data_IF_905754405345
#
_entry.id   IF_905754405345
#
_cell.length_a   1.000
_cell.length_b   1.000
_cell.length_c   1.000
_cell.angle_alpha   90.00
_cell.angle_beta   90.00
_cell.angle_gamma   90.00
#
_symmetry.space_group_name_H-M   'P 1'
#
loop_
_entity.id
_entity.type
_entity.pdbx_description
1 polymer ?
#
# COMPACT_ATOMS: atom_id res chain seq x y z
N UNK A 1 -1.10 12.73 -21.47
CA UNK A 1 -0.68 12.71 -20.13
C UNK A 1 0.25 11.69 -20.16
N UNK A 2 1.18 11.77 -19.84
CA UNK A 2 2.30 10.61 -19.48
C UNK A 2 2.37 9.74 -18.00
N UNK A 3 1.81 8.98 -17.63
CA UNK A 3 1.77 9.05 -16.09
C UNK A 3 3.11 7.44 -15.73
N UNK A 4 4.26 8.31 -15.03
CA UNK A 4 5.33 6.84 -14.70
C UNK A 4 4.76 6.31 -13.19
N UNK A 5 5.47 5.28 -12.76
CA UNK A 5 5.16 4.74 -11.13
C UNK A 5 7.03 4.29 -10.81
N UNK A 6 7.17 4.94 -9.84
CA UNK A 6 8.08 3.97 -8.88
C UNK A 6 7.89 2.89 -8.39
N UNK A 7 9.57 2.22 -7.91
CA UNK A 7 9.08 0.99 -7.48
C UNK A 7 8.57 0.61 -6.12
N UNK A 8 8.27 1.40 -5.33
CA UNK A 8 7.85 1.62 -4.17
C UNK A 8 5.95 1.17 -4.17
N UNK A 9 5.48 1.88 -5.36
CA UNK A 9 4.12 1.73 -5.58
C UNK A 9 4.09 0.30 -6.03
N UNK A 10 4.72 0.03 -7.23
CA UNK A 10 4.20 -1.82 -7.22
C UNK A 10 4.97 -2.59 -6.14
N UNK A 11 5.71 -2.07 -5.18
CA UNK A 11 5.54 -3.19 -3.85
C UNK A 11 5.10 -3.15 -2.99
N UNK A 12 3.85 -1.93 -2.54
CA UNK A 12 2.70 -2.28 -1.90
C UNK A 12 1.69 -2.80 -2.08
N UNK A 13 1.62 -2.97 -3.22
CA UNK A 13 0.97 -4.58 -3.98
C UNK A 13 1.19 -5.32 -5.52
N UNK A 14 2.00 -6.18 -4.80
CA UNK A 14 2.82 -6.79 -5.73
C UNK A 14 2.04 -7.05 -7.23
N UNK A 15 0.85 -7.84 -6.66
CA UNK A 15 -0.15 -8.52 -7.30
C UNK A 15 -0.77 -7.57 -8.38
N UNK A 16 -0.48 -6.36 -7.86
CA UNK A 16 -1.78 -5.64 -8.84
C UNK A 16 -3.55 -5.47 -8.62
N UNK A 17 -3.95 -5.73 -7.06
CA UNK A 17 -4.81 -6.55 -7.45
C UNK A 17 -5.96 -6.05 -6.08
N UNK A 18 -5.43 -5.09 -5.78
CA UNK A 18 -6.09 -4.53 -4.73
C UNK A 18 -7.23 -3.21 -5.36
N UNK A 19 -7.91 -2.56 -4.27
CA UNK A 19 -9.18 -1.70 -5.35
C UNK A 19 -8.51 -1.03 -6.09
N UNK A 20 -7.71 0.34 -5.81
CA UNK A 20 -7.02 1.37 -6.19
C UNK A 20 -6.22 0.93 -7.47
N UNK A 21 -5.31 0.06 -7.45
CA UNK A 21 -4.41 -1.10 -8.36
C UNK A 21 -5.09 -1.16 -9.57
N UNK A 22 -6.57 -1.75 -8.96
CA UNK A 22 -7.44 -2.33 -10.29
C UNK A 22 -8.04 -1.11 -11.31
N UNK A 23 -8.32 -0.38 -10.68
CA UNK A 23 -9.23 0.64 -10.96
C UNK A 23 -7.68 1.60 -11.90
N UNK A 24 -7.05 1.59 -11.05
CA UNK A 24 -5.59 2.57 -11.93
C UNK A 24 -5.14 1.64 -13.01
N UNK A 25 -5.63 0.44 -13.17
CA UNK A 25 -4.78 -0.17 -14.18
C UNK A 25 -6.16 -0.36 -15.24
N UNK A 26 -7.22 -0.73 -15.05
CA UNK A 26 -7.87 -1.05 -15.74
C UNK A 26 -9.26 0.20 -16.65
N UNK A 27 -8.78 1.35 -15.51
CA UNK A 27 -9.65 2.20 -16.23
C UNK A 27 -8.71 3.39 -17.02
N UNK A 28 -7.65 3.35 -16.93
CA UNK A 28 -6.38 4.22 -17.15
C UNK A 28 -6.59 4.84 -18.62
N UNK A 29 -7.24 4.14 -19.57
CA UNK A 29 -7.77 4.41 -20.71
C UNK A 29 -9.20 5.46 -20.90
N UNK A 30 -9.92 5.58 -19.98
CA UNK A 30 -10.81 6.36 -19.93
C UNK A 30 -10.02 8.17 -19.70
N UNK A 31 -8.67 8.10 -19.40
CA UNK A 31 -8.60 9.54 -18.93
C UNK A 31 -7.61 9.35 -20.68
N UNK A 32 -6.94 10.54 -21.39
CA UNK A 32 -6.21 10.31 -22.33
C UNK A 32 -4.75 10.25 -22.19
N UNK A 33 -4.34 9.07 -21.05
CA UNK A 33 -2.75 9.21 -20.32
C UNK A 33 -2.13 7.78 -20.84
N UNK A 34 -1.17 7.68 -20.81
CA UNK A 34 0.07 6.17 -21.44
C UNK A 34 0.89 6.19 -20.31
N UNK A 35 0.74 4.89 -19.57
CA UNK A 35 1.63 4.31 -18.73
C UNK A 35 3.14 3.59 -19.42
N UNK A 36 3.87 4.49 -18.58
CA UNK A 36 5.20 4.15 -19.05
C UNK A 36 6.13 3.82 -17.83
N UNK A 37 6.61 2.88 -17.43
CA UNK A 37 7.48 2.11 -16.79
C UNK A 37 8.95 2.12 -17.21
N UNK A 38 9.91 2.01 -16.21
CA UNK A 38 11.40 2.18 -16.54
C UNK A 38 11.39 0.68 -16.34
N UNK A 39 12.41 0.29 -17.10
CA UNK A 39 13.06 -1.36 -16.74
C UNK A 39 13.66 -1.06 -15.13
N UNK A 40 14.39 0.15 -15.00
CA UNK A 40 14.98 -0.07 -13.55
C UNK A 40 13.58 -0.25 -12.58
N UNK A 41 12.53 0.04 -12.87
CA UNK A 41 11.64 -0.22 -11.54
C UNK A 41 11.23 -1.23 -11.75
N UNK A 42 10.99 -1.93 -12.88
CA UNK A 42 10.60 -3.60 -12.76
C UNK A 42 11.39 -4.70 -12.20
N UNK A 43 12.98 -4.31 -12.75
CA UNK A 43 13.80 -5.26 -12.30
C UNK A 43 13.96 -5.08 -11.03
N UNK A 44 13.88 -3.60 -9.77
CA UNK A 44 13.72 -3.30 -8.39
C UNK A 44 13.22 -3.91 -8.17
N UNK A 45 11.30 -4.09 -8.67
CA UNK A 45 10.12 -4.89 -7.84
C UNK A 45 10.49 -6.04 -8.42
N UNK A 46 10.76 -6.51 -9.16
CA UNK A 46 11.35 -8.36 -9.06
C UNK A 46 12.21 -8.88 -7.87
N UNK A 47 13.27 -7.91 -7.89
CA UNK A 47 13.99 -8.01 -6.64
C UNK A 47 13.49 -7.98 -5.32
N UNK A 48 13.09 -6.75 -5.28
CA UNK A 48 12.54 -6.80 -3.98
C UNK A 48 11.38 -7.88 -3.71
N UNK A 49 10.42 -8.25 -4.44
CA UNK A 49 9.21 -9.55 -4.57
C UNK A 49 10.47 -10.80 -3.59
N UNK A 50 11.39 -10.98 -4.38
CA UNK A 50 12.83 -12.36 -4.05
C UNK A 50 13.39 -11.94 -2.62
N UNK A 51 13.25 -10.26 -2.37
CA UNK A 51 14.00 -9.99 -0.86
C UNK A 51 12.90 -10.37 0.34
N UNK A 52 11.76 -9.82 -0.61
CA UNK A 52 10.42 -10.21 0.90
C UNK A 52 10.16 -11.97 0.66
N UNK A 53 10.29 -12.61 -0.20
CA UNK A 53 9.84 -13.93 -0.21
C UNK A 53 10.73 -14.72 0.67
N UNK A 54 11.89 -14.75 0.53
CA UNK A 54 13.31 -14.94 0.89
C UNK A 54 13.16 -14.66 2.76
N UNK A 55 13.17 -13.23 3.08
CA UNK A 55 12.63 -13.02 4.61
C UNK A 55 11.41 -13.86 4.97
N UNK A 56 10.29 -13.76 4.47
CA UNK A 56 9.66 -15.29 4.95
C UNK A 56 9.55 -16.41 4.62
N UNK A 57 10.07 -17.18 4.00
CA UNK A 57 10.85 -18.26 3.18
C UNK A 57 11.89 -18.79 4.84
N UNK A 58 13.07 -18.00 5.18
CA UNK A 58 13.62 -18.26 6.31
C UNK A 58 12.52 -17.96 7.71
N UNK A 59 12.17 -17.38 7.93
CA UNK A 59 10.55 -17.02 8.70
C UNK A 59 10.07 -18.31 8.93
N UNK A 60 8.98 -18.90 8.11
CA UNK A 60 8.58 -20.32 8.10
C UNK A 60 10.00 -21.64 8.22
N UNK A 61 10.55 -21.03 8.10
CA UNK A 61 11.95 -22.30 7.92
C UNK A 61 12.09 -22.40 9.63
N UNK A 62 11.90 -21.23 10.49
CA UNK A 62 12.17 -21.26 11.88
C UNK A 62 10.98 -21.97 12.55
N UNK A 63 9.87 -21.74 12.18
CA UNK A 63 9.23 -22.23 12.54
C UNK A 63 8.26 -23.32 12.46
N UNK A 64 8.98 -24.06 10.87
CA UNK A 64 8.94 -25.20 10.84
C UNK A 64 9.99 -26.13 12.29
N UNK A 65 11.19 -25.58 12.38
CA UNK A 65 11.93 -26.35 13.24
C UNK A 65 11.68 -26.37 14.42
N UNK A 66 10.97 -25.34 15.02
CA UNK A 66 10.17 -25.43 16.29
C UNK A 66 9.05 -26.55 16.41
N UNK A 67 7.87 -26.34 15.31
CA UNK A 67 7.18 -27.11 15.37
C UNK A 67 8.27 -29.11 15.20
N UNK A 68 8.60 -29.29 14.43
CA UNK A 68 9.66 -30.60 14.41
C UNK A 68 10.28 -30.65 15.59
N UNK A 69 10.49 -29.84 16.73
CA UNK A 69 11.24 -30.18 18.26
C UNK A 69 10.35 -30.73 18.95
N UNK A 70 8.74 -29.78 18.84
CA UNK A 70 7.68 -30.24 19.57
C UNK A 70 7.06 -31.83 18.82
N UNK A 71 6.95 -31.99 17.94
CA UNK A 71 6.15 -32.81 17.39
C UNK A 71 7.28 -34.31 17.16
N UNK A 72 8.57 -34.25 17.28
CA UNK A 72 9.69 -35.04 17.24
C UNK A 72 9.63 -35.83 15.73
N UNK A 73 8.46 -35.53 14.47
CA UNK A 73 8.64 -34.85 13.10
C UNK A 73 8.55 -34.14 12.56
N UNK A 74 8.69 -34.61 10.89
CA UNK A 74 8.73 -33.47 9.98
C UNK A 74 7.46 -33.06 9.86
N UNK A 75 7.13 -31.59 9.90
CA UNK A 75 5.60 -31.04 9.47
C UNK A 75 5.70 -31.17 8.01
N UNK A 76 4.50 -31.71 7.37
CA UNK A 76 4.17 -31.71 5.51
C UNK A 76 4.40 -30.38 5.10
N UNK A 77 4.97 -29.29 4.87
CA UNK A 77 5.18 -28.58 4.24
C UNK A 77 5.69 -28.23 3.42
N UNK A 78 5.21 -27.85 1.94
CA UNK A 78 6.21 -27.79 0.84
C UNK A 78 7.06 -26.77 0.49
N UNK A 79 8.05 -27.14 0.10
CA UNK A 79 9.62 -26.54 -0.04
C UNK A 79 9.19 -25.34 -1.05
N UNK A 80 9.41 -24.32 -0.82
CA UNK A 80 8.93 -23.08 -1.87
C UNK A 80 10.49 -22.70 -2.15
N UNK A 81 10.45 -23.12 -3.84
CA UNK A 81 11.30 -22.47 -4.46
C UNK A 81 11.18 -21.17 -4.99
N UNK A 82 12.53 -20.63 -4.10
CA UNK A 82 12.12 -18.66 -4.38
C UNK A 82 12.96 -18.44 -5.55
N UNK A 83 13.77 -19.26 -6.16
CA UNK A 83 14.41 -18.70 -7.83
C UNK A 83 12.79 -19.31 -8.97
N UNK A 84 12.01 -19.84 -8.85
CA UNK A 84 10.93 -20.21 -9.75
C UNK A 84 9.71 -19.44 -9.35
N UNK A 85 9.42 -19.12 -8.24
CA UNK A 85 8.69 -17.89 -7.62
C UNK A 85 8.70 -16.72 -7.94
N UNK A 86 10.03 -16.58 -8.03
CA UNK A 86 10.35 -14.90 -8.21
C UNK A 86 9.90 -14.78 -9.93
N UNK A 87 10.80 -15.87 -10.42
CA UNK A 87 10.33 -15.74 -12.34
C UNK A 87 9.09 -15.68 -12.77
N UNK A 88 8.31 -17.02 -11.66
CA UNK A 88 6.72 -16.56 -12.01
C UNK A 88 6.25 -15.08 -12.12
N UNK A 89 6.51 -14.35 -10.82
CA UNK A 89 5.91 -13.54 -10.40
C UNK A 89 6.45 -12.35 -11.43
N UNK A 90 7.91 -12.27 -12.01
CA UNK A 90 8.41 -11.39 -13.43
C UNK A 90 7.96 -11.90 -14.61
N UNK A 91 7.39 -12.99 -14.63
CA UNK A 91 6.44 -13.43 -16.00
C UNK A 91 5.04 -12.52 -15.73
N UNK A 92 4.21 -12.92 -14.30
CA UNK A 92 3.17 -12.45 -14.32
C UNK A 92 3.05 -10.55 -14.06
N UNK A 93 4.15 -9.79 -13.88
CA UNK A 93 4.13 -8.34 -13.61
C UNK A 93 4.64 -8.32 -15.22
N UNK A 94 5.02 -8.76 -16.13
CA UNK A 94 5.77 -8.21 -17.15
C UNK A 94 3.94 -8.28 -18.32
N UNK A 95 3.36 -9.74 -17.93
CA UNK A 95 1.66 -9.67 -19.02
C UNK A 95 1.19 -8.69 -18.49
N UNK A 96 0.65 -8.65 -17.06
CA UNK A 96 0.00 -7.65 -16.63
C UNK A 96 0.17 -6.25 -16.80
N UNK A 97 1.26 -6.05 -17.29
CA UNK A 97 1.42 -4.19 -17.50
C UNK A 97 1.17 -4.32 -18.92
N UNK A 98 1.52 -5.23 -20.00
CA UNK A 98 1.44 -5.39 -20.91
C UNK A 98 -0.21 -5.14 -21.54
N UNK A 99 -1.00 -5.98 -20.73
CA UNK A 99 -2.31 -6.09 -21.23
C UNK A 99 -2.82 -4.38 -20.94
N UNK A 100 -2.47 -3.95 -20.32
CA UNK A 100 -2.62 -2.23 -20.29
C UNK A 100 -1.92 -1.37 -21.50
N UNK A 101 -1.19 -1.77 -21.97
CA UNK A 101 -0.45 -1.19 -23.37
C UNK A 101 0.81 0.01 -22.79
N UNK A 102 1.29 -0.82 -21.57
CA UNK A 102 2.10 0.51 -20.94
C UNK A 102 3.61 0.28 -21.91
N UNK A 103 4.17 1.50 -21.75
CA UNK A 103 5.28 1.66 -22.53
C UNK A 103 6.69 1.28 -21.91
N UNK A 104 6.96 0.46 -21.66
CA UNK A 104 8.50 -0.16 -20.76
C UNK A 104 9.48 0.65 -21.70
N UNK A 105 10.06 1.33 -20.69
CA UNK A 105 11.30 2.05 -20.56
C UNK A 105 12.77 1.39 -20.76
N UNK A 106 13.50 1.90 -21.63
CA UNK A 106 15.19 1.16 -21.74
C UNK A 106 15.42 1.75 -20.29
N UNK A 107 16.77 1.04 -19.82
CA UNK A 107 17.69 1.80 -18.91
C UNK A 107 18.26 3.06 -19.49
N UNK A 108 18.39 4.12 -19.00
CA UNK A 108 18.71 5.37 -19.11
C UNK A 108 20.11 5.08 -19.80
N UNK A 109 20.40 5.91 -20.66
CA UNK A 109 22.19 6.27 -21.27
C UNK A 109 22.42 7.73 -20.55
N UNK A 110 23.68 6.96 -19.30
CA UNK A 110 23.70 7.89 -18.76
C UNK A 110 25.51 8.03 -18.25
N UNK A 111 26.45 8.81 -18.85
CA UNK A 111 27.66 8.38 -18.61
C UNK A 111 28.23 8.61 -17.12
N UNK A 112 29.08 7.48 -17.05
CA UNK A 112 29.64 6.80 -15.11
C UNK A 112 30.13 8.36 -14.52
N UNK A 113 30.87 8.86 -15.70
CA UNK A 113 31.60 10.61 -15.07
C UNK A 113 30.55 11.08 -14.10
N UNK A 114 29.21 11.48 -15.14
CA UNK A 114 27.83 12.52 -14.69
C UNK A 114 27.71 12.03 -13.23
N UNK A 115 27.22 10.44 -13.16
CA UNK A 115 26.86 9.79 -12.01
C UNK A 115 27.68 10.10 -10.59
N UNK A 116 29.19 10.11 -11.26
CA UNK A 116 29.75 10.15 -9.94
C UNK A 116 30.02 11.52 -9.39
N UNK A 117 29.82 12.63 -10.78
CA UNK A 117 29.99 13.84 -10.31
C UNK A 117 28.58 14.39 -9.40
N UNK A 118 27.75 13.69 -9.67
CA UNK A 118 26.47 13.85 -8.81
C UNK A 118 27.07 13.46 -7.25
N UNK A 119 27.32 12.30 -6.98
CA UNK A 119 27.31 11.81 -5.68
C UNK A 119 28.44 12.47 -4.81
N UNK A 120 29.30 13.10 -5.79
CA UNK A 120 30.73 14.18 -4.93
C UNK A 120 30.08 15.15 -4.73
N UNK A 121 29.02 15.40 -5.42
CA UNK A 121 28.37 16.61 -5.20
C UNK A 121 27.14 16.96 -4.05
N UNK A 122 26.58 15.62 -3.37
CA UNK A 122 26.00 14.93 -2.28
C UNK A 122 24.55 15.72 -2.90
N UNK A 123 23.87 15.47 -4.39
CA UNK A 123 22.90 15.83 -4.54
C UNK A 123 21.71 15.18 -4.63
N UNK A 124 20.50 15.12 -4.39
CA UNK A 124 19.75 13.92 -4.34
C UNK A 124 19.36 13.48 -5.66
N UNK A 125 19.31 12.03 -5.69
CA UNK A 125 18.62 11.65 -4.07
C UNK A 125 19.93 10.64 -3.70
N UNK A 126 21.29 11.33 -3.74
CA UNK A 126 22.51 10.80 -2.93
C UNK A 126 22.30 11.30 -1.87
N UNK A 127 22.33 10.95 -0.77
CA UNK A 127 22.34 11.12 0.75
C UNK A 127 23.56 10.76 1.06
N UNK A 128 24.00 10.01 1.14
CA UNK A 128 25.38 9.16 2.14
C UNK A 128 25.98 7.49 1.24
N UNK A 129 26.85 7.61 0.80
CA UNK A 129 27.07 6.58 0.28
C UNK A 129 26.62 6.22 -1.63
N UNK A 130 26.61 4.77 -1.69
CA UNK A 130 25.05 4.41 -2.65
C UNK A 130 24.13 4.46 -3.00
N UNK A 131 23.66 4.61 -1.70
CA UNK A 131 22.13 4.83 -1.62
C UNK A 131 21.30 6.03 -2.72
N UNK A 132 20.49 6.10 -3.60
CA UNK A 132 20.48 6.76 -4.30
C UNK A 132 20.61 6.38 -6.16
N UNK A 133 21.68 5.06 -6.49
CA UNK A 133 21.61 5.11 -7.02
C UNK A 133 20.47 4.68 -8.74
N UNK A 134 19.82 3.74 -8.40
CA UNK A 134 18.20 3.45 -8.73
C UNK A 134 17.66 4.35 -9.28
N UNK A 135 17.21 5.39 -7.69
CA UNK A 135 16.44 6.19 -7.71
C UNK A 135 16.93 7.33 -9.17
N UNK A 136 18.25 7.92 -9.28
CA UNK A 136 18.86 8.37 -10.09
C UNK A 136 18.98 8.23 -11.36
N UNK A 137 18.66 6.73 -11.75
CA UNK A 137 18.12 5.92 -12.81
C UNK A 137 16.81 6.32 -13.29
N UNK A 138 15.78 5.90 -12.28
CA UNK A 138 14.46 6.39 -12.47
C UNK A 138 14.43 8.14 -12.84
N UNK A 139 15.14 8.78 -12.40
CA UNK A 139 14.94 10.16 -12.62
C UNK A 139 15.25 10.36 -13.87
N UNK A 140 16.50 9.76 -14.41
CA UNK A 140 16.84 10.07 -15.73
C UNK A 140 15.92 9.33 -16.85
N UNK A 141 15.99 8.50 -16.55
CA UNK A 141 14.74 7.81 -17.63
C UNK A 141 13.20 8.69 -17.50
N UNK A 142 12.52 9.36 -16.68
CA UNK A 142 11.30 10.09 -17.03
C UNK A 142 11.96 11.26 -17.28
N UNK A 143 13.20 11.72 -16.84
CA UNK A 143 13.61 13.37 -17.58
C UNK A 143 13.13 13.04 -19.26
N UNK A 144 13.37 11.91 -19.85
CA UNK A 144 13.37 11.51 -21.42
C UNK A 144 12.01 11.94 -22.06
N UNK A 145 11.27 11.16 -20.82
CA UNK A 145 9.70 11.77 -21.40
C UNK A 145 9.49 13.43 -21.39
N UNK A 146 10.00 14.30 -20.70
CA UNK A 146 9.88 15.67 -20.34
C UNK A 146 10.49 16.67 -22.01
N UNK A 147 11.63 15.35 -22.14
CA UNK A 147 12.37 16.08 -23.99
C UNK A 147 11.37 15.03 -24.86
N UNK A 148 10.10 14.87 -25.09
CA UNK A 148 9.76 13.98 -25.84
C UNK A 148 8.17 14.76 -26.20
N UNK A 149 7.82 16.07 -25.29
CA UNK A 149 6.38 16.49 -25.33
C UNK A 149 6.28 17.73 -24.75
N UNK A 150 4.97 18.43 -24.53
CA UNK A 150 4.72 19.48 -23.99
C UNK A 150 3.35 18.87 -23.10
N UNK A 151 3.14 17.68 -22.82
CA UNK A 151 2.34 16.25 -22.52
C UNK A 151 2.32 16.18 -20.71
N UNK A 152 1.62 16.65 -20.15
CA UNK A 152 2.08 16.40 -18.59
C UNK A 152 2.56 15.00 -18.15
N UNK A 153 3.49 15.44 -17.56
CA UNK A 153 3.96 14.12 -16.76
C UNK A 153 3.51 14.06 -15.53
N UNK A 154 2.80 12.49 -15.11
CA UNK A 154 2.77 12.60 -13.21
C UNK A 154 3.11 11.28 -13.18
N UNK A 155 4.23 11.52 -11.92
CA UNK A 155 5.03 10.70 -11.06
C UNK A 155 4.38 10.40 -10.11
N UNK A 156 4.11 9.01 -9.48
CA UNK A 156 3.29 8.24 -8.87
C UNK A 156 4.73 7.83 -8.22
N UNK A 157 4.87 8.52 -6.60
CA UNK A 157 5.89 7.97 -5.94
C UNK A 157 5.66 8.68 -4.44
N UNK A 158 5.88 7.57 -3.10
CA UNK A 158 6.03 7.67 -1.71
C UNK A 158 7.35 8.36 -1.28
N UNK A 159 8.47 8.19 -2.38
CA UNK A 159 9.66 8.89 -1.98
C UNK A 159 9.90 10.22 -1.88
N UNK A 160 8.75 11.29 -1.38
CA UNK A 160 8.97 12.81 -1.59
C UNK A 160 9.94 13.00 -1.42
N UNK A 161 10.97 12.82 -0.18
CA UNK A 161 12.04 13.69 0.69
C UNK A 161 13.05 12.99 -0.65
N UNK A 162 12.98 11.78 -2.01
CA UNK A 162 14.27 11.76 -2.68
C UNK A 162 13.93 12.47 -4.11
N UNK A 163 12.81 13.06 -3.94
CA UNK A 163 12.68 13.72 -5.70
C UNK A 163 11.93 15.03 -5.36
N UNK A 164 11.24 15.55 -4.22
CA UNK A 164 10.77 16.80 -4.00
C UNK A 164 9.69 16.78 -3.16
N UNK A 165 8.56 17.39 -3.29
CA UNK A 165 7.50 17.91 -2.41
C UNK A 165 5.97 17.55 -3.12
N UNK A 166 4.84 17.16 -2.59
CA UNK A 166 3.79 16.86 -3.06
C UNK A 166 3.89 17.76 -4.35
N UNK A 167 3.12 17.26 -5.51
CA UNK A 167 2.85 18.52 -6.59
C UNK A 167 4.18 18.71 -7.39
N UNK A 168 5.47 18.81 -6.81
CA UNK A 168 6.55 19.73 -7.16
C UNK A 168 7.44 18.69 -7.23
N UNK A 169 8.62 18.77 -8.22
CA UNK A 169 10.20 18.51 -8.42
C UNK A 169 10.89 19.48 -7.44
N UNK A 170 12.08 19.08 -6.58
CA UNK A 170 13.17 19.61 -6.19
C UNK A 170 13.54 20.70 -7.02
N UNK A 171 14.05 21.55 -7.09
CA UNK A 171 15.24 22.54 -7.83
C UNK A 171 16.24 21.82 -8.45
N UNK A 172 16.46 20.81 -7.60
CA UNK A 172 18.26 20.05 -8.06
C UNK A 172 17.63 18.86 -9.14
N UNK A 173 16.13 18.67 -9.58
CA UNK A 173 15.74 17.93 -10.63
C UNK A 173 15.59 19.06 -11.97
N UNK A 174 15.83 20.34 -11.26
CA UNK A 174 14.84 20.91 -12.44
C UNK A 174 15.47 21.38 -13.69
N UNK A 175 15.00 20.95 -14.73
CA UNK A 175 15.81 20.83 -15.89
C UNK A 175 15.70 22.30 -16.26
N UNK A 176 16.75 22.76 -16.34
CA UNK A 176 16.51 24.38 -16.89
C UNK A 176 15.76 25.00 -18.45
N UNK A 177 15.61 24.08 -19.13
CA UNK A 177 15.21 24.35 -20.54
C UNK A 177 13.46 24.23 -19.99
N UNK A 178 13.12 23.25 -19.49
CA UNK A 178 11.66 22.68 -19.45
C UNK A 178 11.11 23.73 -18.05
N UNK A 179 12.11 23.81 -17.55
CA UNK A 179 11.35 24.06 -15.89
C UNK A 179 10.53 23.09 -15.41
N UNK A 180 10.66 22.21 -15.62
CA UNK A 180 9.19 20.97 -15.02
C UNK A 180 8.05 21.39 -15.16
N UNK A 181 7.55 22.50 -15.68
CA UNK A 181 6.40 22.86 -15.70
C UNK A 181 5.57 21.66 -15.81
N UNK A 182 5.43 20.96 -16.74
CA UNK A 182 4.12 19.70 -16.92
C UNK A 182 4.46 18.76 -16.18
N UNK A 183 5.44 18.71 -15.10
CA UNK A 183 6.24 17.64 -13.95
C UNK A 183 4.61 17.72 -12.99
N UNK A 184 4.19 16.47 -12.63
CA UNK A 184 3.39 16.99 -11.28
C UNK A 184 3.97 15.41 -10.27
N UNK A 185 4.36 15.76 -8.92
CA UNK A 185 4.53 14.20 -8.12
C UNK A 185 3.11 14.04 -7.18
N UNK A 186 2.76 12.57 -7.67
CA UNK A 186 1.55 12.13 -6.87
C UNK A 186 2.15 11.06 -5.48
N UNK A 187 1.16 10.87 -4.49
CA UNK A 187 1.97 10.47 -3.65
C UNK A 187 1.77 9.00 -3.60
N UNK A 188 0.21 8.41 -4.03
CA UNK A 188 -0.41 7.23 -4.43
C UNK A 188 -1.12 7.15 -5.23
N UNK A 189 -1.43 5.76 -5.58
CA UNK A 189 -1.97 5.28 -6.80
C UNK A 189 -3.52 5.97 -6.23
N UNK A 190 -3.94 5.97 -5.07
CA UNK A 190 -5.34 6.29 -4.50
C UNK A 190 -5.60 8.03 -4.87
N UNK A 191 -4.35 9.01 -4.61
CA UNK A 191 -4.27 9.96 -4.81
C UNK A 191 -4.52 10.63 -6.52
N UNK A 192 -3.75 9.53 -7.05
CA UNK A 192 -4.29 9.98 -8.63
C UNK A 192 -5.41 9.41 -9.04
N UNK A 193 -6.01 8.58 -8.41
CA UNK A 193 -7.19 7.93 -8.85
C UNK A 193 -8.55 8.60 -8.83
N UNK A 194 -8.69 9.19 -7.19
CA UNK A 194 -9.11 10.26 -7.03
C UNK A 194 -9.40 11.38 -8.30
N UNK A 195 -8.08 11.91 -8.47
CA UNK A 195 -8.20 12.94 -9.07
C UNK A 195 -8.18 12.86 -10.69
N UNK A 196 -7.92 11.95 -11.20
CA UNK A 196 -7.94 11.46 -12.89
C UNK A 196 -9.09 10.96 -13.23
N UNK A 197 -8.99 9.42 -12.71
CA UNK A 197 -9.74 8.27 -12.61
C UNK A 197 -11.25 8.62 -11.78
N UNK A 198 -11.18 8.18 -10.77
CA UNK A 198 -12.56 8.08 -10.24
C UNK A 198 -14.10 9.40 -10.38
N UNK A 199 -13.51 10.50 -10.79
CA UNK A 199 -14.65 11.70 -11.29
C UNK A 199 -15.17 11.21 -12.66
N UNK A 200 -14.45 10.36 -13.50
CA UNK A 200 -14.97 9.96 -15.03
C UNK A 200 -15.86 9.32 -14.99
N UNK A 201 -15.27 8.26 -13.81
CA UNK A 201 -16.15 6.63 -13.27
C UNK A 201 -17.81 6.89 -13.00
N UNK A 202 -18.54 5.82 -13.98
CA UNK A 202 -20.23 6.15 -14.00
C UNK A 202 -20.77 5.81 -12.41
N UNK A 203 -21.31 6.82 -11.77
CA UNK A 203 -21.76 6.65 -10.93
C UNK A 203 -22.93 6.37 -10.81
N UNK A 204 -23.31 5.37 -9.35
CA UNK A 204 -23.99 4.52 -9.34
C UNK A 204 -24.71 4.61 -8.18
N UNK A 205 -26.10 6.09 -8.18
CA UNK A 205 -26.51 6.35 -6.76
C UNK A 205 -27.31 5.44 -6.43
N UNK A 206 -28.52 4.91 -7.46
CA UNK A 206 -29.44 3.88 -6.90
C UNK A 206 -28.70 2.97 -5.96
N UNK A 207 -27.79 1.89 -6.66
CA UNK A 207 -27.07 1.00 -6.09
C UNK A 207 -26.76 1.28 -4.37
N UNK A 208 -25.72 2.60 -4.48
CA UNK A 208 -25.50 3.48 -3.19
C UNK A 208 -26.41 3.70 -1.93
N UNK A 209 -27.79 3.74 -2.80
CA UNK A 209 -28.96 4.24 -1.56
C UNK A 209 -29.48 2.49 -1.80
N UNK A 210 -29.54 1.84 -2.05
CA UNK A 210 -29.67 0.32 -1.79
C UNK A 210 -28.75 -0.44 -0.75
N UNK A 211 -27.53 0.38 -1.01
CA UNK A 211 -27.00 -0.85 -0.09
C UNK A 211 -26.41 0.25 1.59
N UNK A 212 -26.80 1.69 1.16
CA UNK A 212 -26.97 1.90 2.65
C UNK A 212 -28.04 1.98 3.50
N UNK A 213 -29.32 1.67 2.50
CA UNK A 213 -30.64 0.80 2.94
C UNK A 213 -30.76 -0.46 3.43
N UNK A 214 -29.39 -1.12 3.00
CA UNK A 214 -29.73 -2.93 3.32
C UNK A 214 -30.55 -3.42 2.49
N UNK A 215 -30.73 -2.84 1.03
CA UNK A 215 -32.21 -3.11 0.04
C UNK A 215 -31.28 -3.64 -0.85
N UNK A 216 -30.02 -3.82 -1.57
CA UNK A 216 -29.53 -4.53 -2.82
C UNK A 216 -29.65 -5.56 -2.97
N UNK A 217 -30.22 -6.14 -4.12
CA UNK A 217 -31.01 -7.25 -4.21
C UNK A 217 -29.78 -8.78 -3.94
N UNK A 218 -28.79 -8.12 -4.59
CA UNK A 218 -28.10 -9.40 -4.69
C UNK A 218 -26.58 -9.52 -3.26
N UNK A 219 -26.76 -8.45 -2.68
CA UNK A 219 -25.33 -7.95 -1.71
C UNK A 219 -25.82 -7.51 -0.81
N UNK A 220 -25.77 -7.54 0.99
CA UNK A 220 -25.85 -7.14 1.96
C UNK A 220 -25.06 -6.90 2.92
N UNK A 221 -24.22 -5.63 2.72
CA UNK A 221 -23.18 -4.73 3.39
C UNK A 221 -22.97 -5.11 4.56
N UNK A 222 -23.92 -5.07 5.03
CA UNK A 222 -24.09 -5.31 6.65
C UNK A 222 -23.63 -7.35 6.95
N UNK A 223 -24.27 -7.99 6.46
CA UNK A 223 -24.08 -9.26 6.72
C UNK A 223 -22.40 -9.54 6.28
N UNK A 224 -22.00 -8.90 5.02
CA UNK A 224 -20.68 -8.81 4.83
C UNK A 224 -19.43 -8.00 6.38
N UNK A 225 -19.96 -7.32 6.63
CA UNK A 225 -19.51 -6.53 7.93
C UNK A 225 -18.89 -7.70 8.93
N UNK A 226 -20.36 -8.28 9.19
CA UNK A 226 -20.25 -9.26 10.26
C UNK A 226 -19.14 -10.59 9.99
N UNK A 227 -19.39 -10.80 8.81
CA UNK A 227 -18.57 -11.80 8.50
C UNK A 227 -16.98 -12.05 8.24
N UNK A 228 -16.75 -10.77 7.61
CA UNK A 228 -15.28 -10.69 7.00
C UNK A 228 -14.49 -9.42 7.74
N UNK A 229 -15.06 -8.26 8.48
CA UNK A 229 -14.25 -7.35 9.10
C UNK A 229 -13.85 -7.27 9.29
N UNK A 230 -14.11 -8.07 10.48
CA UNK A 230 -12.88 -8.65 11.80
C UNK A 230 -11.16 -8.99 11.45
N UNK A 231 -11.78 -9.98 10.81
CA UNK A 231 -9.83 -9.95 9.75
C UNK A 231 -9.69 -9.38 8.90
N UNK A 232 -10.24 -8.53 8.50
CA UNK A 232 -9.31 -6.92 7.82
C UNK A 232 -8.87 -6.01 9.60
N UNK A 233 -9.32 -6.20 10.34
CA UNK A 233 -8.94 -5.56 11.16
C UNK A 233 -7.66 -5.95 11.71
N UNK A 234 -7.72 -7.54 12.32
CA UNK A 234 -6.67 -8.20 12.71
C UNK A 234 -4.85 -8.09 12.27
N UNK A 235 -5.01 -7.81 10.84
CA UNK A 235 -3.64 -7.79 10.20
C UNK A 235 -3.83 -5.81 10.07
N UNK A 236 -4.05 -5.21 10.37
CA UNK A 236 -3.58 -4.15 11.07
C UNK A 236 -2.83 -3.82 12.10
N UNK A 237 -1.82 -3.13 12.30
CA UNK A 237 -1.03 -2.23 13.39
C UNK A 237 -1.52 -1.26 13.74
N UNK A 238 -2.05 -1.32 14.83
CA UNK A 238 -3.13 -0.62 15.42
C UNK A 238 -2.47 -0.01 16.87
N UNK A 239 -0.94 -0.10 17.62
CA UNK A 239 -0.63 -0.02 18.44
C UNK A 239 -0.57 1.97 18.75
N UNK A 240 -0.49 2.56 17.73
CA UNK A 240 -0.75 3.37 17.66
C UNK A 240 -2.00 4.57 17.57
N UNK A 241 -2.88 3.63 17.23
CA UNK A 241 -4.22 4.10 17.03
C UNK A 241 -5.02 4.00 18.31
N UNK A 242 -4.52 2.63 18.92
CA UNK A 242 -5.53 1.87 20.13
C UNK A 242 -5.38 2.72 21.44
N UNK A 243 -3.67 2.67 21.51
CA UNK A 243 -3.22 2.67 22.79
C UNK A 243 -2.43 4.07 22.97
N UNK A 244 -1.71 4.51 21.75
CA UNK A 244 -0.89 5.73 21.37
C UNK A 244 0.50 4.94 22.11
N UNK A 245 0.72 4.08 21.14
CA UNK A 245 2.01 3.02 21.57
C UNK A 245 3.22 3.37 20.71
N UNK A 246 4.23 4.14 20.31
CA UNK A 246 4.75 4.10 18.94
C UNK A 246 4.95 2.66 18.04
N UNK A 247 5.29 3.26 17.09
CA UNK A 247 5.37 2.34 15.97
C UNK A 247 6.43 0.63 16.71
N UNK A 248 5.56 -0.13 16.85
CA UNK A 248 6.63 -1.75 16.86
C UNK A 248 6.89 -1.60 17.94
N UNK A 249 6.39 -0.83 19.11
CA UNK A 249 6.25 -1.17 20.45
C UNK A 249 5.14 -1.72 21.40
N UNK A 250 5.25 -2.76 21.79
CA UNK A 250 3.84 -3.96 21.92
C UNK A 250 3.29 -4.73 20.64
N UNK A 251 2.34 -4.91 20.96
CA UNK A 251 1.53 -5.39 19.89
C UNK A 251 0.15 -5.17 20.87
N UNK A 252 -0.89 -4.82 19.72
CA UNK A 252 -2.27 -4.99 19.89
C UNK A 252 -3.22 -5.39 18.88
N UNK A 253 -4.15 -6.54 19.29
CA UNK A 253 -4.70 -7.31 18.25
C UNK A 253 -6.76 -7.09 18.66
N UNK A 254 -6.89 -6.77 17.62
CA UNK A 254 -8.86 -6.84 17.52
C UNK A 254 -8.92 -8.19 17.73
N UNK A 255 -9.40 -8.30 18.89
CA UNK A 255 -10.27 -9.55 19.74
C UNK A 255 -11.35 -9.82 18.94
N UNK A 256 -12.39 -8.68 19.38
CA UNK A 256 -13.98 -8.54 18.49
C UNK A 256 -14.35 -7.45 18.04
N UNK A 257 -15.20 -7.31 17.37
CA UNK A 257 -15.89 -6.01 16.92
C UNK A 257 -17.36 -6.10 18.25
N UNK A 258 -17.40 -5.20 18.76
CA UNK A 258 -18.32 -4.97 20.55
C UNK A 258 -19.66 -5.08 19.53
N UNK A 259 -19.56 -3.66 18.74
CA UNK A 259 -20.63 -3.22 17.64
C UNK A 259 -20.05 -2.49 16.50
N UNK A 260 -21.00 -2.45 15.43
CA UNK A 260 -21.17 -1.03 14.39
C UNK A 260 -22.38 -0.29 14.97
N UNK A 261 -21.49 0.86 15.03
CA UNK A 261 -22.43 1.99 15.32
C UNK A 261 -22.76 2.80 14.48
N UNK A 262 -22.21 2.62 12.99
CA UNK A 262 -22.87 2.71 11.97
C UNK A 262 -22.01 2.60 10.68
N UNK A 263 -22.53 2.40 9.68
CA UNK A 263 -21.99 2.27 8.16
C UNK A 263 -22.52 3.26 7.36
N UNK A 264 -21.73 3.81 6.37
CA UNK A 264 -22.28 4.75 4.97
C UNK A 264 -21.47 3.98 3.61
N UNK A 265 -22.55 3.97 3.09
CA UNK A 265 -21.68 3.99 1.75
C UNK A 265 -21.18 4.89 0.98
N UNK A 266 -20.44 5.90 0.99
CA UNK A 266 -19.98 7.45 0.36
C UNK A 266 -20.10 7.31 -1.37
N UNK A 267 -19.33 6.55 -1.74
CA UNK A 267 -19.36 6.72 -3.35
C UNK A 267 -19.74 4.90 -4.14
N UNK A 268 -20.05 4.30 -5.25
CA UNK A 268 -20.35 3.43 -5.88
C UNK A 268 -20.43 4.05 -7.28
N UNK A 269 -18.99 3.71 -7.98
CA UNK A 269 -18.50 3.60 -9.38
C UNK A 269 -18.74 2.32 -9.97
N UNK A 270 -19.21 2.23 -11.39
CA UNK A 270 -18.99 0.89 -12.47
C UNK A 270 -17.83 1.25 -13.01
N UNK A 271 -16.96 0.61 -13.39
CA UNK A 271 -15.77 0.02 -14.00
C UNK A 271 -15.82 -0.78 -15.35
N UNK A 272 -15.57 -0.32 -16.22
CA UNK A 272 -14.99 -0.61 -17.67
C UNK A 272 -15.42 -2.41 -17.71
N UNK A 273 -15.41 -3.12 -16.97
CA UNK A 273 -15.12 -4.60 -16.43
C UNK A 273 -16.74 -4.79 -15.95
N UNK A 274 -17.67 -3.70 -15.67
CA UNK A 274 -19.06 -3.91 -14.96
C UNK A 274 -18.95 -4.11 -13.49
N UNK A 275 -17.67 -4.32 -12.78
CA UNK A 275 -17.42 -4.58 -11.37
C UNK A 275 -18.35 -3.03 -10.67
N UNK A 276 -18.52 -2.71 -9.71
CA UNK A 276 -18.58 -1.67 -8.85
C UNK A 276 -17.35 -1.57 -7.86
N UNK A 277 -16.77 -0.18 -7.71
CA UNK A 277 -15.95 0.30 -7.12
C UNK A 277 -16.71 0.98 -5.90
N UNK A 278 -16.53 0.39 -4.55
CA UNK A 278 -18.01 0.77 -3.73
C UNK A 278 -16.60 1.45 -2.25
N UNK A 279 -16.68 3.01 -1.81
CA UNK A 279 -16.15 3.26 -0.85
C UNK A 279 -17.04 3.77 0.22
N UNK A 280 -16.28 3.05 1.40
CA UNK A 280 -17.17 2.87 2.54
C UNK A 280 -16.54 3.43 4.01
N UNK A 281 -17.07 3.49 4.56
CA UNK A 281 -17.03 4.53 6.07
C UNK A 281 -17.83 3.68 6.86
N UNK A 282 -17.16 2.95 8.45
CA UNK A 282 -17.77 2.37 9.36
C UNK A 282 -16.82 2.93 10.45
N UNK A 283 -17.97 3.13 11.45
CA UNK A 283 -18.19 3.71 13.08
C UNK A 283 -18.02 2.16 13.66
N UNK A 284 -17.34 1.84 14.47
CA UNK A 284 -17.74 0.63 15.19
C UNK A 284 -16.61 0.55 16.36
N UNK A 285 -17.40 -0.19 17.31
CA UNK A 285 -16.32 -0.55 19.16
C UNK A 285 -15.84 -1.64 18.53
N UNK A 286 -15.06 -2.04 18.99
CA UNK A 286 -13.91 -2.76 19.15
C UNK A 286 -13.23 -3.39 20.61
N UNK A 287 -12.85 -4.56 20.72
CA UNK A 287 -12.08 -4.62 21.99
C UNK A 287 -10.78 -5.38 21.38
N UNK A 288 -9.41 -5.11 22.45
CA UNK A 288 -8.27 -5.70 21.66
C UNK A 288 -7.57 -6.34 22.31
N UNK A 289 -6.64 -7.52 22.84
CA UNK A 289 -5.73 -7.46 23.31
C UNK A 289 -4.08 -6.58 23.18
N UNK A 290 -3.92 -6.13 24.18
CA UNK A 290 -2.58 -5.34 24.42
C UNK A 290 -1.82 -6.22 24.87
N UNK A 291 -0.32 -6.53 24.24
CA UNK A 291 0.79 -7.38 24.62
C UNK A 291 2.20 -6.51 24.69
N UNK A 292 2.62 -6.81 26.01
CA UNK A 292 3.77 -6.00 26.07
C UNK A 292 4.88 -6.63 26.50
N UNK A 293 6.59 -6.84 26.59
CA UNK A 293 6.77 -7.10 27.22
C UNK A 293 7.89 -6.09 28.01
N UNK A 294 9.32 -6.61 29.04
CA UNK A 294 9.77 -5.53 29.92
C UNK A 294 10.94 -4.85 28.91
N UNK A 295 11.44 -5.28 27.96
CA UNK A 295 11.82 -4.18 27.07
C UNK A 295 10.83 -2.78 26.94
N UNK A 296 9.84 -3.14 26.19
CA UNK A 296 8.90 -1.71 25.92
C UNK A 296 8.02 -1.25 27.26
N UNK A 297 8.54 -2.18 28.23
CA UNK A 297 7.93 -1.19 29.45
C UNK A 297 8.94 -0.12 29.91
N UNK A 298 10.32 -0.85 29.76
CA UNK A 298 11.52 0.24 30.49
C UNK A 298 11.41 1.30 29.68
N UNK A 299 11.75 0.87 27.93
CA UNK A 299 12.17 1.88 27.25
C UNK A 299 10.85 2.97 26.63
N UNK A 300 9.47 2.45 26.69
CA UNK A 300 8.59 3.66 26.30
C UNK A 300 7.49 3.95 27.61
N UNK A 301 7.88 5.31 27.81
CA UNK A 301 6.73 5.99 28.82
C UNK A 301 5.34 5.57 28.49
N UNK A 302 4.93 5.79 27.37
CA UNK A 302 3.65 5.57 26.82
C UNK A 302 2.88 3.83 27.21
N UNK A 303 3.53 3.36 27.49
CA UNK A 303 3.55 1.67 28.18
C UNK A 303 3.34 1.81 29.61
N UNK A 304 4.20 2.43 30.05
CA UNK A 304 4.37 2.55 31.79
C UNK A 304 2.85 3.48 31.97
N UNK A 305 2.62 4.54 31.34
CA UNK A 305 1.43 5.56 31.58
C UNK A 305 -0.10 4.47 31.27
N UNK A 306 0.11 3.70 30.22
CA UNK A 306 -1.20 2.36 30.01
C UNK A 306 -1.19 1.97 31.40
N UNK A 307 -0.17 1.09 31.67
CA UNK A 307 0.42 -0.52 32.29
C UNK A 307 -0.02 0.14 33.94
N UNK A 308 0.59 0.94 34.19
CA UNK A 308 1.15 1.61 35.52
C UNK A 308 2.64 1.34 36.51
N UNK A 309 2.42 1.91 36.97
CA UNK A 309 4.04 1.24 37.80
C UNK A 309 3.97 -0.33 38.19
N UNK A 310 5.06 -0.79 37.68
CA UNK A 310 5.95 -1.84 38.55
C UNK A 310 7.40 -2.33 38.70
N UNK A 311 7.63 -2.67 39.71
CA UNK A 311 8.69 -2.71 40.22
C UNK A 311 9.65 -3.75 39.90
N UNK A 312 8.43 -5.18 39.09
CA UNK A 312 9.45 -6.30 38.92
C UNK A 312 9.42 -6.92 37.86
N UNK A 313 10.68 -7.35 36.63
CA UNK A 313 10.64 -7.89 35.83
C UNK A 313 9.56 -8.80 35.42
N UNK A 314 9.06 -8.88 34.30
CA UNK A 314 8.21 -9.60 33.35
C UNK A 314 8.68 -9.98 32.24
N UNK A 315 8.48 -11.27 31.77
CA UNK A 315 8.32 -11.78 30.11
C UNK A 315 7.60 -11.12 29.35
N UNK A 316 6.28 -11.29 29.70
CA UNK A 316 5.25 -10.75 29.09
C UNK A 316 4.12 -10.40 29.84
N UNK A 317 3.14 -8.64 29.38
CA UNK A 317 1.82 -8.79 30.13
C UNK A 317 1.12 -8.50 29.46
N UNK A 318 -0.16 -8.60 29.63
CA UNK A 318 -1.22 -8.42 28.54
C UNK A 318 -2.84 -7.87 29.47
N UNK A 319 -2.94 -7.19 28.76
CA UNK A 319 -4.05 -6.12 29.02
C UNK A 319 -5.44 -6.33 27.85
N UNK A 320 -6.31 -5.41 28.14
CA UNK A 320 -7.52 -5.37 27.27
C UNK A 320 -7.69 -3.98 27.22
N UNK A 321 -8.17 -3.33 25.98
CA UNK A 321 -8.45 -1.89 25.57
C UNK A 321 -10.17 -2.58 24.94
N UNK A 322 -11.06 -1.15 24.88
CA UNK A 322 -12.13 -0.82 24.39
C UNK A 322 -12.71 0.20 23.79
N UNK A 323 -12.06 0.41 22.84
CA UNK A 323 -12.01 1.46 21.84
C UNK A 323 -13.10 2.04 20.64
N UNK A 324 -13.62 2.78 20.23
CA UNK A 324 -14.31 3.26 18.98
C UNK A 324 -12.94 3.98 17.41
N UNK A 325 -13.12 2.81 16.69
CA UNK A 325 -12.27 3.09 15.40
C UNK A 325 -13.24 3.79 14.34
N UNK A 326 -13.31 4.61 13.47
CA UNK A 326 -13.41 5.23 12.33
C UNK A 326 -12.50 4.13 10.91
N UNK A 327 -13.49 3.90 10.46
CA UNK A 327 -12.39 3.31 9.17
C UNK A 327 -13.24 3.26 8.17
N UNK A 328 -12.05 3.53 7.29
CA UNK A 328 -12.50 3.74 5.27
C UNK A 328 -11.82 2.89 5.02
N UNK A 329 -12.50 2.47 3.66
CA UNK A 329 -11.90 1.58 2.68
C UNK A 329 -12.64 1.60 1.67
N UNK A 330 -12.18 0.43 0.42
CA UNK A 330 -12.81 0.51 -0.75
C UNK A 330 -12.83 -1.00 -0.74
N UNK A 331 -14.23 -1.38 -1.59
CA UNK A 331 -14.18 -3.04 -2.33
C UNK A 331 -14.19 -2.66 -3.39
N UNK A 332 -14.18 -4.13 -4.17
CA UNK A 332 -14.71 -4.26 -5.50
C UNK A 332 -15.76 -5.49 -5.46
N UNK A 333 -17.35 -5.20 -5.90
CA UNK A 333 -18.42 -6.43 -5.78
C UNK A 333 -18.01 -6.83 -7.40
N UNK A 334 -18.14 -7.89 -7.54
CA UNK A 334 -18.05 -8.43 -9.51
C UNK A 334 -19.08 -7.71 -9.86
N UNK A 335 -19.25 -8.39 -10.94
CA UNK A 335 -20.21 -8.04 -12.27
C UNK A 335 -22.09 -8.26 -11.42
N UNK A 336 -22.35 -8.92 -10.90
CA UNK A 336 -23.15 -9.70 -10.34
C UNK A 336 -23.96 -8.86 -8.97
N UNK A 337 -23.19 -8.45 -8.24
CA UNK A 337 -23.37 -7.47 -6.79
C UNK A 337 -23.12 -8.69 -6.00
N UNK A 338 -22.72 -9.65 -6.42
CA UNK A 338 -22.94 -10.97 -5.42
C UNK A 338 -21.94 -11.40 -4.27
N UNK A 339 -20.62 -11.19 -5.12
CA UNK A 339 -19.44 -10.45 -4.41
C UNK A 339 -18.52 -9.71 -4.53
N UNK A 340 -17.42 -9.70 -3.34
CA UNK A 340 -16.15 -8.98 -2.77
C UNK A 340 -15.10 -9.28 -3.31
N UNK A 341 -15.00 -9.30 -4.54
CA UNK A 341 -13.53 -9.79 -5.09
C UNK A 341 -12.19 -9.12 -4.88
N UNK A 342 -12.26 -7.81 -4.13
CA UNK A 342 -11.24 -7.54 -3.51
C UNK A 342 -11.82 -5.90 -2.57
N UNK A 343 -10.85 -6.16 -1.43
CA UNK A 343 -11.05 -5.04 0.14
C UNK A 343 -10.02 -4.48 0.23
N UNK A 344 -9.82 -3.29 0.70
CA UNK A 344 -8.58 -2.63 0.95
C UNK A 344 -9.13 -1.50 2.29
N UNK A 345 -8.50 -1.45 3.33
CA UNK A 345 -8.69 -0.03 3.96
C UNK A 345 -7.44 0.82 4.17
N UNK A 346 -7.96 2.29 4.04
CA UNK A 346 -7.65 3.17 3.78
C UNK A 346 -7.08 4.40 5.00
N UNK A 347 -7.87 4.05 5.57
CA UNK A 347 -7.65 4.40 6.91
C UNK A 347 -8.50 4.37 8.51
N UNK A 348 -7.75 3.92 9.33
CA UNK A 348 -8.09 3.22 10.56
C UNK A 348 -7.87 4.98 11.36
N UNK A 349 -8.91 5.47 12.10
CA UNK A 349 -9.05 6.35 12.99
C UNK A 349 -9.12 6.07 14.48
N UNK A 350 -8.81 6.77 15.33
CA UNK A 350 -8.91 6.10 16.79
C UNK A 350 -8.70 6.89 17.76
N UNK A 351 -8.14 6.61 18.95
CA UNK A 351 -8.29 7.64 20.30
C UNK A 351 -7.17 8.18 20.67
N UNK A 352 -6.21 7.70 20.38
CA UNK A 352 -4.82 8.25 20.28
C UNK A 352 -4.32 9.10 18.98
N UNK A 353 -4.87 8.38 18.01
CA UNK A 353 -4.17 8.88 16.43
C UNK A 353 -5.01 8.19 15.28
N UNK A 354 -4.17 8.22 14.01
CA UNK A 354 -4.95 7.91 13.09
C UNK A 354 -3.88 7.15 11.76
N UNK A 355 -4.30 5.67 11.12
CA UNK A 355 -3.14 5.47 10.58
C UNK A 355 -3.71 5.78 9.06
N UNK A 356 -3.39 6.13 8.12
CA UNK A 356 -3.85 6.03 6.51
C UNK A 356 -2.83 4.70 5.74
N UNK A 357 -3.63 3.90 5.46
CA UNK A 357 -3.38 2.82 4.58
C UNK A 357 -3.39 3.11 3.15
N UNK A 358 -2.00 2.26 3.09
CA UNK A 358 -1.84 3.06 1.40
C UNK A 358 -0.78 4.03 0.80
N UNK A 359 -0.08 4.54 2.22
CA UNK A 359 0.50 5.95 1.90
C UNK A 359 1.99 5.45 1.98
#
# INVERSE_FOLDING_TARGET
>A
MKVTLDTNILVQDFWMDGPHSRVFLNELNIIPATLHISQVVIDETVNKYREFLSEKVEELEKINLDVFRMLKREPSIPSINIEEATREYENFLIEKLKSVKVQILPYPKVEHKDVVKRILERKRPFKKGDSGYRDYLIWETIKQLELWGTEQIVFITNNIKDFGEAGYLSEEFTDKRTRNKNFKIVVTVTKFNDEFILPRLRKMEELKLQLNKGQAQNFNFKQWLDKEFLELLKDAELEEVLVGFPYGVGSVRVSEILMFDDYTINDVSEMESGEKFVHFSIKCQVDASVDIDWSDYINHKEVRDYYGDSEEEFSSSWGRTSERLLVNGFLILDRTNQEVNSVEITLIDGPHGSIEMGI
#
